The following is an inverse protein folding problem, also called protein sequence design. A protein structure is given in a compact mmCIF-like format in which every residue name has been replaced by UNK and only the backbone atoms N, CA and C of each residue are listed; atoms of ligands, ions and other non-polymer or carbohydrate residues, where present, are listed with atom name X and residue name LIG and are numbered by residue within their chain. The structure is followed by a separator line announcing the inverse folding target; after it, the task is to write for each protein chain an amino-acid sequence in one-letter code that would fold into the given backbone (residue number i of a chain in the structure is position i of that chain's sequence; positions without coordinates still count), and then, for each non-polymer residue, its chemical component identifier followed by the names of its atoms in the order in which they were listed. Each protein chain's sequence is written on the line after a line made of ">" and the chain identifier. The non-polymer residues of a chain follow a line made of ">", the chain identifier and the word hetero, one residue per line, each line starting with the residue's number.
data_IF_405537251067
#
_entry.id   IF_405537251067
#
_cell.length_a   1.000
_cell.length_b   1.000
_cell.length_c   1.000
_cell.angle_alpha   90.00
_cell.angle_beta   90.00
_cell.angle_gamma   90.00
#
_symmetry.space_group_name_H-M   'P 1'
#
loop_
_entity.id
_entity.type
_entity.pdbx_description
1 polymer ?
#
# COMPACT_ATOMS: atom_id res chain seq x y z
N UNK A 1 -8.00 7.56 23.66
CA UNK A 1 -7.30 7.59 22.44
C UNK A 1 -8.65 7.60 21.82
N UNK A 2 -8.72 8.10 20.38
CA UNK A 2 -9.77 8.51 19.65
C UNK A 2 -10.64 6.55 18.43
N UNK A 3 -11.24 6.52 18.62
CA UNK A 3 -12.37 5.02 17.81
C UNK A 3 -11.53 5.01 17.02
N UNK A 4 -11.15 5.85 15.80
CA UNK A 4 -9.87 5.51 14.86
C UNK A 4 -8.90 5.11 15.11
N UNK A 5 -8.36 5.89 16.57
CA UNK A 5 -6.55 5.65 16.33
C UNK A 5 -6.66 3.85 16.78
N UNK A 6 -8.04 3.77 18.05
CA UNK A 6 -7.92 2.37 18.25
C UNK A 6 -8.22 1.35 17.36
N UNK A 7 -9.15 1.51 16.68
CA UNK A 7 -9.45 0.50 15.63
C UNK A 7 -8.02 0.21 14.88
N UNK A 8 -7.61 1.32 14.14
CA UNK A 8 -5.84 1.26 13.52
C UNK A 8 -5.20 0.51 13.82
N UNK A 9 -4.86 0.79 15.20
CA UNK A 9 -3.90 0.36 15.57
C UNK A 9 -4.41 -0.84 16.72
N UNK A 10 -5.14 -1.30 16.46
CA UNK A 10 -5.21 -2.96 17.38
C UNK A 10 -4.24 -3.74 16.92
N UNK A 11 -3.61 -4.59 17.64
CA UNK A 11 -2.97 -5.33 18.13
C UNK A 11 -3.38 -6.50 16.98
N UNK A 12 -2.31 -7.78 16.26
CA UNK A 12 -3.00 -8.63 15.37
C UNK A 12 -3.20 -9.95 16.75
N UNK A 13 -4.05 -10.38 16.15
CA UNK A 13 -4.51 -11.62 17.02
C UNK A 13 -3.35 -12.59 16.83
N UNK A 14 -3.24 -13.63 17.45
CA UNK A 14 -2.72 -15.07 17.57
C UNK A 14 -2.78 -15.78 16.28
N UNK A 15 -3.71 -15.81 15.58
CA UNK A 15 -4.21 -16.06 14.39
C UNK A 15 -3.51 -15.39 13.33
N UNK A 16 -4.12 -14.26 13.18
CA UNK A 16 -3.22 -13.08 12.08
C UNK A 16 -1.81 -13.07 12.08
N UNK A 17 -1.20 -13.25 13.70
CA UNK A 17 0.23 -13.35 13.63
C UNK A 17 0.70 -14.89 13.16
N UNK A 18 0.26 -15.69 13.12
CA UNK A 18 0.59 -17.22 12.82
C UNK A 18 0.78 -16.80 11.32
N UNK A 19 -0.66 -16.85 10.96
CA UNK A 19 -0.96 -16.57 9.23
C UNK A 19 0.22 -15.69 8.46
N UNK A 20 0.32 -14.68 8.55
CA UNK A 20 1.30 -13.54 8.98
C UNK A 20 2.71 -13.95 8.67
N UNK A 21 3.31 -14.63 9.69
CA UNK A 21 4.79 -15.81 9.49
C UNK A 21 4.52 -16.68 8.51
N UNK A 22 3.66 -17.67 8.47
CA UNK A 22 3.53 -18.59 7.24
C UNK A 22 3.34 -17.48 5.98
N UNK A 23 2.50 -17.07 5.43
CA UNK A 23 2.79 -15.98 4.59
C UNK A 23 4.13 -15.71 4.35
N UNK A 24 4.72 -15.50 5.04
CA UNK A 24 6.35 -14.13 4.91
C UNK A 24 7.55 -15.91 4.51
N UNK A 25 6.59 -16.71 5.36
CA UNK A 25 7.88 -18.16 5.01
C UNK A 25 8.14 -18.47 3.34
N UNK A 26 6.30 -18.08 2.99
CA UNK A 26 5.74 -19.06 1.75
C UNK A 26 6.79 -17.84 0.35
N UNK A 27 6.80 -16.64 0.58
CA UNK A 27 7.09 -15.67 0.09
C UNK A 27 8.69 -15.82 0.11
N UNK A 28 9.61 -15.87 0.80
CA UNK A 28 10.75 -16.53 1.04
C UNK A 28 10.96 -17.68 0.24
N UNK A 29 10.56 -18.24 0.01
CA UNK A 29 10.08 -19.47 -1.04
C UNK A 29 10.67 -19.33 -2.07
N UNK A 30 9.54 -18.54 -3.10
CA UNK A 30 9.08 -17.28 -4.13
C UNK A 30 10.50 -16.59 -4.27
N UNK A 31 11.09 -16.19 -3.58
CA UNK A 31 12.40 -15.38 -3.48
C UNK A 31 13.62 -16.02 -4.04
N UNK A 32 13.80 -17.34 -3.23
CA UNK A 32 14.92 -18.55 -3.75
C UNK A 32 14.48 -19.00 -4.94
N UNK A 33 13.60 -19.15 -5.52
CA UNK A 33 13.00 -19.76 -7.00
C UNK A 33 13.01 -18.13 -7.90
N UNK A 34 12.91 -17.22 -7.44
CA UNK A 34 13.47 -15.73 -8.52
C UNK A 34 14.78 -15.49 -8.91
N UNK A 35 15.65 -15.90 -8.18
CA UNK A 35 16.73 -16.06 -7.93
C UNK A 35 17.68 -16.89 -8.77
N UNK A 36 17.10 -18.04 -9.12
CA UNK A 36 17.40 -19.01 -9.88
C UNK A 36 17.38 -18.69 -11.28
N UNK A 37 16.87 -17.41 -11.56
CA UNK A 37 16.14 -17.21 -13.02
C UNK A 37 17.42 -16.38 -13.55
N UNK A 38 17.51 -16.92 -15.05
CA UNK A 38 18.46 -15.91 -15.90
C UNK A 38 17.81 -15.19 -16.10
N UNK A 39 18.78 -14.25 -16.39
CA UNK A 39 18.27 -12.54 -16.43
C UNK A 39 17.21 -12.38 -17.96
N UNK A 40 16.99 -13.44 -18.47
CA UNK A 40 16.11 -13.16 -19.65
C UNK A 40 14.87 -14.00 -18.98
N UNK A 41 15.08 -14.72 -18.42
CA UNK A 41 13.37 -15.17 -17.93
C UNK A 41 13.16 -14.42 -16.62
N UNK A 42 13.62 -13.61 -16.06
CA UNK A 42 13.60 -12.52 -15.25
C UNK A 42 13.02 -11.43 -15.63
N UNK A 43 13.33 -10.73 -16.90
CA UNK A 43 13.02 -9.55 -17.57
C UNK A 43 11.84 -9.94 -18.34
N UNK A 44 11.26 -11.35 -18.92
CA UNK A 44 10.53 -11.29 -19.56
C UNK A 44 9.08 -12.27 -18.32
N UNK A 45 9.50 -12.16 -16.97
CA UNK A 45 8.15 -12.25 -15.83
C UNK A 45 8.33 -11.21 -15.31
N UNK A 46 8.93 -10.06 -15.64
CA UNK A 46 8.91 -8.46 -15.32
C UNK A 46 7.69 -7.90 -16.08
N UNK A 47 7.63 -8.23 -17.61
CA UNK A 47 7.24 -7.85 -18.72
C UNK A 47 5.52 -8.51 -18.55
N UNK A 48 5.66 -9.65 -17.97
CA UNK A 48 4.09 -10.37 -18.05
C UNK A 48 3.62 -10.06 -16.30
N UNK A 49 4.35 -9.60 -15.75
CA UNK A 49 3.76 -9.28 -13.87
C UNK A 49 3.10 -7.93 -14.18
N UNK A 50 4.00 -6.60 -15.53
CA UNK A 50 3.47 -5.29 -15.63
C UNK A 50 1.66 -4.86 -15.67
N UNK A 51 1.13 -5.71 -16.16
CA UNK A 51 -0.12 -5.49 -16.82
C UNK A 51 -1.39 -5.43 -15.39
N UNK A 52 -0.43 -6.24 -14.53
CA UNK A 52 -1.37 -6.70 -13.05
C UNK A 52 -0.95 -5.98 -11.57
N UNK A 53 -0.37 -4.87 -11.98
CA UNK A 53 -0.17 -3.40 -11.22
C UNK A 53 -1.00 -2.92 -11.14
N UNK A 54 -1.83 -2.76 -11.93
CA UNK A 54 -2.82 -1.20 -12.20
C UNK A 54 -4.38 -1.86 -13.04
N UNK A 55 -4.76 -3.18 -12.64
CA UNK A 55 -6.11 -3.29 -13.02
C UNK A 55 -6.82 -2.72 -12.08
N UNK A 56 -7.23 -2.50 -10.61
CA UNK A 56 -8.03 -2.01 -9.95
C UNK A 56 -7.66 -0.72 -9.27
N UNK A 57 -6.60 0.22 -9.68
CA UNK A 57 -6.86 1.96 -9.10
C UNK A 57 -7.84 2.24 -10.82
N UNK A 58 -8.91 3.16 -10.00
CA UNK A 58 -10.01 3.80 -11.01
C UNK A 58 -9.12 4.48 -12.26
N UNK A 59 -7.77 4.49 -12.12
CA UNK A 59 -6.76 5.13 -13.35
C UNK A 59 -6.91 4.78 -14.99
N UNK A 60 -6.87 3.42 -14.76
CA UNK A 60 -6.83 2.60 -16.08
C UNK A 60 -7.88 2.95 -16.97
N UNK A 61 -9.28 2.57 -16.47
CA UNK A 61 -10.84 2.96 -16.94
C UNK A 61 -10.38 3.86 -17.65
N UNK A 62 -9.89 5.59 -17.21
CA UNK A 62 -10.48 6.79 -17.60
C UNK A 62 -8.45 7.75 -18.21
N UNK A 63 -8.10 6.75 -18.51
CA UNK A 63 -6.22 6.84 -19.99
C UNK A 63 -5.61 8.13 -18.71
N UNK A 64 -5.76 7.76 -17.16
CA UNK A 64 -4.57 8.60 -16.46
C UNK A 64 -3.30 7.31 -16.32
N UNK A 65 -2.59 7.09 -17.18
CA UNK A 65 -1.14 6.53 -17.62
C UNK A 65 0.23 7.30 -17.21
N UNK A 66 -0.24 8.72 -17.61
CA UNK A 66 1.07 9.67 -17.61
C UNK A 66 1.10 10.06 -15.90
N UNK A 67 0.40 10.03 -15.33
CA UNK A 67 0.63 10.93 -14.18
C UNK A 67 0.59 9.34 -13.33
N UNK A 68 0.76 8.16 -13.10
CA UNK A 68 1.17 6.89 -12.94
C UNK A 68 2.55 6.46 -13.44
N UNK A 69 3.03 7.21 -14.03
CA UNK A 69 4.38 6.69 -14.94
C UNK A 69 5.28 8.27 -13.58
N UNK A 70 4.57 8.78 -14.14
CA UNK A 70 5.31 10.75 -13.42
C UNK A 70 5.62 10.09 -11.87
N UNK A 71 4.59 9.30 -11.39
CA UNK A 71 4.73 8.58 -9.34
C UNK A 71 5.60 7.56 -9.54
N UNK A 72 5.49 7.08 -10.60
CA UNK A 72 6.96 5.67 -11.03
C UNK A 72 8.25 5.80 -10.93
N UNK A 73 8.22 7.10 -11.68
CA UNK A 73 9.65 7.82 -11.98
C UNK A 73 9.76 8.51 -10.84
N UNK A 74 8.90 9.14 -9.78
CA UNK A 74 9.16 9.85 -8.83
C UNK A 74 9.91 8.79 -7.83
N UNK A 75 9.39 7.81 -7.79
CA UNK A 75 9.61 7.08 -6.52
C UNK A 75 10.88 5.79 -7.17
N UNK A 76 11.30 5.73 -8.18
CA UNK A 76 12.29 5.18 -8.76
C UNK A 76 13.85 5.60 -8.40
N UNK A 77 13.84 6.83 -8.54
CA UNK A 77 14.82 8.22 -8.20
C UNK A 77 15.05 8.08 -6.68
N UNK A 78 13.76 8.28 -5.64
CA UNK A 78 13.94 7.64 -4.25
C UNK A 78 14.33 6.39 -4.01
N UNK A 79 13.67 5.35 -4.64
CA UNK A 79 14.26 4.20 -4.44
C UNK A 79 16.20 3.82 -4.71
N UNK A 80 16.60 4.14 -5.57
CA UNK A 80 17.86 4.27 -6.22
C UNK A 80 18.68 5.01 -5.52
N UNK A 81 18.30 6.11 -4.72
CA UNK A 81 18.96 7.07 -3.77
C UNK A 81 18.64 6.95 -2.66
N UNK A 82 18.16 5.32 -1.61
CA UNK A 82 17.84 5.05 -0.53
C UNK A 82 17.50 6.04 0.31
N UNK A 83 15.99 6.85 -0.20
CA UNK A 83 15.80 7.45 0.67
C UNK A 83 14.06 7.07 0.94
N UNK A 84 13.83 6.85 2.01
CA UNK A 84 12.22 6.85 2.85
C UNK A 84 11.46 7.85 2.37
N UNK A 85 10.22 7.58 2.33
CA UNK A 85 9.01 8.67 2.92
C UNK A 85 8.84 9.29 3.52
N UNK A 86 9.13 10.41 3.26
CA UNK A 86 8.44 11.50 4.63
C UNK A 86 7.12 11.74 3.77
N UNK A 87 5.73 12.28 4.86
CA UNK A 87 4.95 12.94 4.96
C UNK A 87 4.63 14.10 3.71
N UNK A 88 5.84 14.88 3.35
CA UNK A 88 6.03 15.64 2.14
C UNK A 88 5.84 15.04 1.08
N UNK A 89 6.41 13.61 1.06
CA UNK A 89 6.89 12.80 -0.17
C UNK A 89 5.25 12.63 -0.53
N UNK A 90 4.48 12.31 0.52
CA UNK A 90 3.13 11.43 0.41
C UNK A 90 2.58 12.82 -0.68
N UNK A 91 2.34 13.61 0.07
CA UNK A 91 1.74 15.39 -0.21
C UNK A 91 2.57 15.32 -2.12
N UNK A 92 3.52 15.23 -2.37
CA UNK A 92 3.89 14.80 -4.05
C UNK A 92 3.19 14.06 -4.71
N UNK A 93 3.29 12.64 -3.82
CA UNK A 93 2.83 11.81 -4.64
C UNK A 93 1.33 11.86 -5.04
N UNK A 94 0.72 12.17 -4.15
CA UNK A 94 -1.28 12.62 -4.51
C UNK A 94 -0.98 13.67 -5.36
N UNK A 95 -0.26 14.57 -5.19
CA UNK A 95 -0.15 15.83 -6.27
C UNK A 95 -0.08 15.44 -7.65
N UNK A 96 1.04 14.68 -7.81
CA UNK A 96 1.26 14.05 -8.83
C UNK A 96 0.20 13.05 -9.88
N UNK A 97 -0.22 12.40 -9.14
CA UNK A 97 -1.35 10.94 -9.13
C UNK A 97 -2.66 11.45 -9.75
N UNK A 98 -2.80 12.82 -8.83
CA UNK A 98 -4.57 13.72 -8.94
C UNK A 98 -3.94 14.49 -10.64
N UNK A 99 -2.86 15.02 -11.03
CA UNK A 99 -2.51 15.85 -11.86
C UNK A 99 -2.89 17.35 -11.02
N UNK A 100 -2.38 17.49 -9.61
CA UNK A 100 -2.52 18.79 -8.93
C UNK A 100 -1.31 19.50 -9.15
N UNK A 101 -1.32 20.70 -8.91
CA UNK A 101 -0.04 21.64 -8.58
C UNK A 101 0.63 20.86 -6.91
N UNK A 102 -0.76 21.37 -6.41
CA UNK A 102 -0.11 20.63 -4.56
C UNK A 102 -1.26 19.95 -4.34
N UNK A 103 -0.96 18.77 -3.31
CA UNK A 103 -2.03 18.39 -2.72
C UNK A 103 -1.99 18.84 -1.22
N UNK A 104 -3.31 19.31 -0.55
CA UNK A 104 -3.53 18.82 0.68
C UNK A 104 -4.52 18.21 0.95
N UNK A 105 -4.62 18.39 2.99
CA UNK A 105 -5.83 17.44 3.68
C UNK A 105 -6.97 17.98 3.33
N UNK A 106 -7.89 16.92 3.04
CA UNK A 106 -9.20 17.41 3.07
C UNK A 106 -9.87 17.93 4.39
N UNK A 107 -10.36 18.93 3.92
CA UNK A 107 -11.30 19.73 5.09
C UNK A 107 -13.26 19.36 5.23
N UNK A 108 -13.10 18.35 4.44
CA UNK A 108 -14.81 17.79 4.32
C UNK A 108 -15.05 16.61 4.66
N UNK A 109 -16.16 15.96 5.00
CA UNK A 109 -16.38 14.44 4.89
C UNK A 109 -16.14 13.60 3.52
N UNK A 110 -15.54 12.42 3.67
CA UNK A 110 -15.75 11.72 2.55
C UNK A 110 -16.11 10.10 3.26
N UNK A 111 -16.91 9.94 1.96
CA UNK A 111 -17.57 8.82 1.90
C UNK A 111 -16.84 7.55 0.87
N UNK A 112 -16.84 6.54 1.81
CA UNK A 112 -16.36 5.29 0.71
C UNK A 112 -17.82 4.28 0.88
N UNK A 113 -18.22 4.85 0.12
CA UNK A 113 -19.75 4.28 -0.02
C UNK A 113 -20.94 4.23 0.91
N UNK A 114 -21.09 3.57 2.10
CA UNK A 114 -21.84 3.94 2.51
C UNK A 114 -21.69 4.34 4.21
N UNK A 115 -20.10 4.61 4.24
CA UNK A 115 -19.43 4.46 5.42
C UNK A 115 -18.28 5.84 5.19
N UNK A 116 -18.32 6.63 6.41
CA UNK A 116 -17.79 7.93 6.63
C UNK A 116 -16.29 7.67 6.60
N UNK A 117 -15.22 8.11 6.05
CA UNK A 117 -13.55 7.87 6.23
C UNK A 117 -13.29 8.52 7.93
N UNK A 118 -12.14 8.49 7.81
CA UNK A 118 -11.68 9.61 9.32
C UNK A 118 -12.42 10.81 9.23
N UNK A 119 -13.18 11.05 10.35
CA UNK A 119 -14.01 12.74 10.36
C UNK A 119 -12.92 13.69 10.27
N UNK A 120 -13.26 14.72 9.75
CA UNK A 120 -12.40 16.00 9.41
C UNK A 120 -11.49 16.35 10.69
N UNK A 121 -12.32 16.58 11.74
CA UNK A 121 -12.27 16.82 13.33
C UNK A 121 -10.87 15.82 14.19
N UNK A 122 -10.93 14.67 13.85
CA UNK A 122 -10.32 13.79 14.05
C UNK A 122 -8.99 13.56 13.05
N UNK A 123 -8.73 13.88 11.86
CA UNK A 123 -7.93 13.37 10.67
C UNK A 123 -6.73 14.12 11.47
N UNK A 124 -6.42 15.72 11.48
CA UNK A 124 -4.81 16.07 11.50
C UNK A 124 -4.13 15.43 12.59
N UNK A 125 -5.10 15.09 14.00
CA UNK A 125 -4.13 14.01 15.41
C UNK A 125 -4.04 12.83 15.21
N UNK A 126 -5.04 12.50 14.09
CA UNK A 126 -5.11 11.15 13.19
C UNK A 126 -3.72 11.01 12.45
N UNK A 127 -3.29 11.34 11.55
CA UNK A 127 -2.54 11.48 10.72
C UNK A 127 -1.19 12.12 10.93
N UNK A 128 -1.05 12.88 12.38
CA UNK A 128 0.42 13.08 13.08
C UNK A 128 0.57 12.16 13.93
N UNK A 129 -0.59 11.39 14.25
CA UNK A 129 -0.22 9.78 15.27
C UNK A 129 0.58 8.85 14.13
N UNK A 130 -0.14 8.69 13.07
CA UNK A 130 0.63 7.72 11.60
C UNK A 130 1.76 8.12 11.17
N UNK A 131 2.01 9.36 10.95
CA UNK A 131 3.18 10.29 10.61
C UNK A 131 4.88 9.72 12.02
N UNK A 132 4.31 9.89 12.80
CA UNK A 132 5.30 9.25 13.86
C UNK A 132 5.34 7.90 14.02
N UNK A 133 4.41 7.20 14.91
CA UNK A 133 4.17 6.00 14.91
C UNK A 133 4.25 4.98 13.79
N UNK A 134 3.47 4.99 13.04
CA UNK A 134 3.87 3.98 11.59
C UNK A 134 4.73 4.54 10.37
N UNK A 135 4.73 5.30 10.06
CA UNK A 135 5.54 5.99 8.90
C UNK A 135 6.98 6.36 9.49
N UNK A 136 7.26 6.74 10.70
CA UNK A 136 8.95 6.74 11.23
C UNK A 136 9.15 5.76 12.07
N UNK A 137 8.38 4.58 12.18
CA UNK A 137 8.99 3.38 13.24
C UNK A 137 8.83 2.38 11.94
N UNK A 138 8.55 2.32 10.67
CA UNK A 138 8.41 1.40 9.69
C UNK A 138 9.39 0.49 9.78
N UNK A 139 11.32 0.97 10.46
CA UNK A 139 12.51 0.24 9.98
C UNK A 139 12.62 -1.20 11.59
N UNK A 140 11.91 -0.23 12.20
CA UNK A 140 11.54 -1.55 13.71
C UNK A 140 10.66 -2.71 13.64
N UNK A 141 9.82 -3.14 12.03
CA UNK A 141 9.06 -3.64 12.06
C UNK A 141 9.59 -4.76 10.73
N UNK A 142 9.51 -6.05 10.80
CA UNK A 142 9.44 -6.66 9.05
C UNK A 142 8.96 -5.52 7.95
N UNK A 143 9.82 -5.54 6.81
CA UNK A 143 9.13 -4.30 5.44
C UNK A 143 8.24 -4.67 4.82
N UNK A 144 7.56 -5.73 5.04
CA UNK A 144 6.17 -6.72 4.34
C UNK A 144 5.31 -6.05 5.69
N UNK A 145 5.17 -5.85 6.96
CA UNK A 145 4.26 -5.77 7.69
C UNK A 145 4.16 -4.10 7.90
N UNK A 146 5.79 -3.26 8.47
CA UNK A 146 5.64 -2.00 7.84
C UNK A 146 4.72 -1.22 6.57
N UNK A 147 5.22 -2.26 5.42
CA UNK A 147 4.59 -1.32 4.41
C UNK A 147 3.10 -1.63 4.39
N UNK A 148 2.59 -2.87 5.07
CA UNK A 148 1.03 -2.98 4.62
C UNK A 148 0.32 -2.10 5.72
N UNK A 149 1.14 -1.93 6.92
CA UNK A 149 0.43 -0.98 8.05
C UNK A 149 0.46 0.89 7.34
N UNK A 150 1.26 1.03 6.57
CA UNK A 150 1.46 2.07 6.22
C UNK A 150 0.21 2.40 4.87
N UNK A 151 0.19 1.53 4.16
CA UNK A 151 -0.72 1.40 3.11
C UNK A 151 -2.44 1.24 3.76
N UNK A 152 -2.66 0.37 4.92
CA UNK A 152 -3.84 0.09 5.66
C UNK A 152 -4.14 1.68 5.95
N UNK A 153 -3.32 2.30 7.15
CA UNK A 153 -3.32 3.79 7.80
C UNK A 153 -3.81 4.47 6.38
N UNK A 154 -2.84 4.89 5.54
CA UNK A 154 -3.44 6.03 4.43
C UNK A 154 -4.59 5.73 3.64
N UNK A 155 -5.22 4.44 3.71
CA UNK A 155 -6.07 4.54 2.30
C UNK A 155 -7.66 4.53 3.18
N UNK A 156 -7.48 4.50 4.93
CA UNK A 156 -8.24 4.31 5.96
C UNK A 156 -8.81 5.82 6.29
N UNK A 157 -7.68 6.25 6.81
CA UNK A 157 -7.53 7.82 7.16
C UNK A 157 -8.56 8.89 5.78
N UNK A 158 -7.47 8.12 4.74
CA UNK A 158 -8.58 8.78 3.71
C UNK A 158 -8.48 10.67 3.52
N UNK A 159 -6.95 10.94 3.77
CA UNK A 159 -6.48 12.65 3.96
C UNK A 159 -7.12 13.14 2.48
N UNK A 160 -7.29 12.66 1.63
CA UNK A 160 -7.47 13.70 0.67
C UNK A 160 -8.61 13.29 0.06
N UNK A 161 -9.01 14.45 -0.76
CA UNK A 161 -10.17 14.32 -1.39
C UNK A 161 -10.31 13.59 -2.55
N UNK A 162 -9.02 13.35 -3.28
CA UNK A 162 -9.07 12.12 -4.47
C UNK A 162 -7.67 11.14 -4.64
N UNK A 163 -7.68 10.29 -4.86
CA UNK A 163 -6.18 9.68 -5.03
C UNK A 163 -5.44 9.24 -3.79
N UNK A 164 -6.59 9.01 -2.71
CA UNK A 164 -6.13 8.27 -1.73
C UNK A 164 -5.65 6.70 -2.02
N UNK A 165 -6.41 5.90 -2.65
CA UNK A 165 -5.87 4.40 -3.04
C UNK A 165 -4.88 4.19 -3.91
N UNK A 166 -4.56 5.48 -5.10
CA UNK A 166 -3.55 5.29 -5.91
C UNK A 166 -2.83 5.76 -4.91
N UNK A 167 -2.08 6.87 -4.04
CA UNK A 167 -1.16 7.30 -3.54
C UNK A 167 -0.91 6.12 -2.30
N UNK A 168 -1.55 5.19 -2.00
CA UNK A 168 -1.08 3.94 -0.66
C UNK A 168 -0.68 3.01 -1.94
N UNK A 169 -0.98 2.76 -3.16
CA UNK A 169 -0.52 1.59 -3.82
C UNK A 169 1.05 1.87 -4.30
N UNK A 170 1.51 3.40 -5.02
CA UNK A 170 2.47 3.75 -5.17
C UNK A 170 3.77 3.73 -4.27
N UNK A 171 2.92 4.20 -2.69
CA UNK A 171 3.78 4.47 -1.67
C UNK A 171 4.04 2.91 -0.81
N UNK A 172 3.31 2.12 -1.13
CA UNK A 172 4.01 0.57 -1.03
C UNK A 172 4.82 -0.06 -2.04
N UNK A 173 4.94 0.77 -3.43
CA UNK A 173 5.76 0.08 -3.94
C UNK A 173 7.07 0.50 -4.21
N UNK A 174 7.02 1.83 -3.39
CA UNK A 174 8.69 2.78 -2.69
C UNK A 174 9.25 2.03 -1.71
N UNK A 175 8.36 1.70 -0.84
CA UNK A 175 8.67 1.11 0.75
C UNK A 175 8.83 -0.35 0.40
N UNK A 176 8.75 -1.20 -0.92
CA UNK A 176 8.74 -2.51 -1.47
C UNK A 176 10.17 -2.67 -1.84
N UNK A 177 10.03 -1.56 -2.67
CA UNK A 177 11.67 -1.56 -3.28
C UNK A 177 12.71 -0.96 -2.27
N UNK A 178 12.49 -0.28 -2.03
CA UNK A 178 13.89 0.18 -0.84
C UNK A 178 14.39 -1.13 -0.11
N UNK A 179 13.62 -2.73 0.10
CA UNK A 179 13.77 -3.78 0.87
C UNK A 179 13.92 -4.86 -0.40
N UNK A 180 14.27 -4.37 -1.45
CA UNK A 180 14.17 -5.18 -3.01
C UNK A 180 12.65 -6.05 -3.16
N UNK A 181 11.99 -5.96 -2.63
CA UNK A 181 11.00 -6.93 -2.98
C UNK A 181 9.99 -6.40 -4.45
N UNK A 182 9.53 -7.50 -4.94
CA UNK A 182 8.82 -6.95 -6.39
C UNK A 182 7.33 -6.00 -6.06
N UNK A 183 7.15 -4.97 -6.56
CA UNK A 183 5.67 -4.35 -6.34
C UNK A 183 4.26 -5.39 -5.89
N UNK A 184 3.31 -4.53 -6.03
CA UNK A 184 2.21 -5.49 -5.26
C UNK A 184 1.34 -5.68 -6.85
N UNK A 185 0.81 -6.75 -7.03
CA UNK A 185 -0.41 -7.01 -8.29
C UNK A 185 -1.76 -7.67 -7.70
N UNK A 186 -2.60 -6.81 -7.88
CA UNK A 186 -3.99 -7.08 -7.35
C UNK A 186 -4.27 -8.53 -8.23
N UNK A 187 -5.41 -9.00 -7.88
CA UNK A 187 -6.54 -9.92 -8.29
C UNK A 187 -7.84 -9.32 -8.00
N UNK A 188 -7.72 -8.37 -7.14
CA UNK A 188 -9.14 -8.23 -6.57
C UNK A 188 -9.12 -6.77 -6.09
N UNK A 189 -10.09 -5.22 -5.68
CA UNK A 189 -10.07 -3.99 -4.88
C UNK A 189 -9.58 -4.11 -4.13
N UNK A 190 -9.04 -2.61 -3.80
CA UNK A 190 -8.23 -2.29 -2.50
C UNK A 190 -9.50 -2.11 -1.47
N UNK A 191 -10.54 -2.44 -1.92
CA UNK A 191 -11.51 -2.01 -0.85
C UNK A 191 -11.83 -2.77 0.49
N UNK A 192 -10.75 -3.75 0.48
CA UNK A 192 -11.07 -4.97 1.57
C UNK A 192 -9.78 -4.40 2.73
N UNK A 193 -9.21 -3.17 2.43
CA UNK A 193 -7.84 -2.68 3.11
C UNK A 193 -8.70 -1.19 4.09
N UNK A 194 -9.78 -0.84 3.71
CA UNK A 194 -10.39 0.62 4.38
C UNK A 194 -10.59 -0.42 5.58
N UNK A 195 -10.33 0.16 6.51
CA UNK A 195 -10.74 0.58 7.90
C UNK A 195 -12.37 0.88 7.85
N UNK A 196 -13.63 0.38 8.84
CA UNK A 196 -14.38 1.42 8.95
C UNK A 196 -14.70 1.31 10.42
N UNK A 197 -15.45 2.40 11.00
CA UNK A 197 -16.38 2.60 12.29
C UNK A 197 -17.49 1.27 12.45
N UNK A 198 -17.88 1.24 10.82
CA UNK A 198 -19.07 0.76 11.01
C UNK A 198 -18.86 -1.52 11.31
N UNK A 199 -19.45 -2.18 11.66
CA UNK A 199 -19.41 -3.90 11.58
C UNK A 199 -19.18 -4.64 10.81
N UNK A 200 -19.68 -3.48 9.47
CA UNK A 200 -19.95 -4.51 8.28
C UNK A 200 -18.30 -4.67 7.67
N UNK A 201 -17.78 -4.32 8.07
CA UNK A 201 -16.01 -4.78 7.56
C UNK A 201 -15.29 -5.05 8.71
N UNK A 202 -15.86 -6.13 9.47
CA UNK A 202 -15.06 -6.99 10.70
C UNK A 202 -13.60 -7.40 10.19
N UNK A 203 -13.32 -7.66 8.78
CA UNK A 203 -11.85 -7.91 8.22
C UNK A 203 -11.11 -7.07 7.80
N UNK A 204 -11.64 -5.71 7.93
CA UNK A 204 -10.71 -4.76 7.55
C UNK A 204 -9.72 -4.56 9.11
N UNK A 205 -8.97 -5.26 9.27
CA UNK A 205 -7.94 -5.05 10.77
C UNK A 205 -6.51 -4.74 10.05
N UNK A 206 -5.78 -4.54 11.00
CA UNK A 206 -4.33 -4.26 10.36
C UNK A 206 -3.75 -5.47 10.39
N UNK A 207 -4.15 -7.30 10.87
CA UNK A 207 -3.39 -8.33 10.78
C UNK A 207 -3.89 -8.68 9.31
N UNK A 208 -4.99 -8.54 9.00
CA UNK A 208 -5.73 -9.04 7.35
C UNK A 208 -5.20 -8.04 6.67
N UNK A 209 -4.79 -6.70 6.74
CA UNK A 209 -4.32 -5.42 6.09
C UNK A 209 -2.69 -6.45 5.39
N UNK A 210 -1.89 -6.99 6.12
CA UNK A 210 -0.73 -7.37 6.38
C UNK A 210 -0.68 -8.65 5.00
N UNK A 211 -2.04 -9.56 5.78
CA UNK A 211 -1.99 -10.72 4.99
C UNK A 211 -2.06 -10.33 3.21
N UNK A 212 -3.08 -9.59 3.30
CA UNK A 212 -3.49 -8.94 1.69
C UNK A 212 -2.49 -8.43 0.83
N UNK A 213 -1.26 -7.76 1.48
CA UNK A 213 -0.28 -6.84 0.94
C UNK A 213 0.40 -8.27 0.44
N UNK A 214 0.95 -8.90 1.14
CA UNK A 214 1.85 -10.52 1.40
C UNK A 214 1.48 -10.88 0.22
N UNK A 215 -0.04 -11.74 0.52
CA UNK A 215 -0.49 -12.13 -1.29
C UNK A 215 -0.47 -11.59 -2.59
N UNK A 216 -0.48 -10.50 -2.20
CA UNK A 216 -0.58 -9.61 -3.79
C UNK A 216 0.87 -9.32 -3.98
N UNK A 217 2.25 -9.06 -3.06
CA UNK A 217 3.34 -9.26 -3.29
C UNK A 217 3.81 -10.83 -4.19
N UNK A 218 3.12 -12.06 -2.85
CA UNK A 218 3.57 -13.36 -3.57
C UNK A 218 2.94 -13.39 -4.94
N UNK A 219 2.04 -12.46 -5.41
CA UNK A 219 1.43 -13.01 -7.05
C UNK A 219 1.99 -12.15 -7.37
N UNK A 220 2.95 -11.04 -7.71
CA UNK A 220 3.86 -10.73 -8.44
C UNK A 220 4.97 -12.27 -8.87
N UNK A 221 5.53 -12.51 -7.55
CA UNK A 221 6.61 -13.24 -7.74
C UNK A 221 6.12 -14.74 -8.98
N UNK A 222 4.61 -15.07 -8.21
CA UNK A 222 4.46 -16.22 -9.15
C UNK A 222 3.99 -16.05 -10.40
N UNK A 223 3.69 -14.37 -11.03
CA UNK A 223 3.46 -13.77 -12.20
C UNK A 223 4.78 -14.14 -12.81
N UNK A 224 6.08 -13.37 -12.19
CA UNK A 224 7.32 -13.59 -13.01
C UNK A 224 7.63 -15.37 -13.26
N UNK A 225 7.51 -15.82 -12.00
CA UNK A 225 8.20 -17.24 -12.36
C UNK A 225 7.24 -18.18 -13.28
N UNK A 226 6.11 -17.34 -13.89
CA UNK A 226 5.11 -18.32 -14.69
C UNK A 226 4.59 -19.42 -13.95
N UNK A 227 3.87 -19.25 -12.39
CA UNK A 227 3.49 -20.18 -11.70
C UNK A 227 1.73 -19.65 -11.78
N UNK A 228 1.30 -18.97 -12.45
CA UNK A 228 0.24 -18.28 -12.23
C UNK A 228 -0.88 -18.34 -12.61
#
# INVERSE_FOLDING_TARGET
>A
MSLWLERLSREFSEAESSQIQAEIFNLKGLQVELESLSTERLQEGLIRMAPYRLKYSGNLRHGRVETWQQANSYIAEKIQTNQAPTWQDILNLNALLTNQVKSEIRTKPVYLGPFEACPPEELTSSLQYFENHILQNKDQLHPLIATALCQYWLVSLHPFEDGNGRTSVVLSDWLLGLHGYLPMSFDTKIDGLIATLSNDRVSATPGNAVIKLITNVQRSYRLVLNDA
#
